data_IF_482250871158
#
_entry.id   IF_482250871158
#
_cell.length_a   1.000
_cell.length_b   1.000
_cell.length_c   1.000
_cell.angle_alpha   90.00
_cell.angle_beta   90.00
_cell.angle_gamma   90.00
#
_symmetry.space_group_name_H-M   'P 1'
#
loop_
_entity.id
_entity.type
_entity.pdbx_description
1 polymer ?
#
# COMPACT_ATOMS: atom_id res chain seq x y z
N UNK A 1 37.98 -45.01 47.32
CA UNK A 1 37.13 -45.99 46.65
C UNK A 1 36.51 -45.42 45.24
N UNK A 2 37.11 -45.30 44.04
CA UNK A 2 36.32 -46.03 43.06
C UNK A 2 35.16 -45.47 42.33
N UNK A 3 34.79 -45.14 41.45
CA UNK A 3 34.08 -45.26 40.02
C UNK A 3 32.83 -44.97 40.45
N UNK A 4 31.63 -44.35 39.04
CA UNK A 4 31.84 -43.69 38.19
C UNK A 4 30.67 -43.13 37.40
N UNK A 5 30.98 -42.38 36.24
CA UNK A 5 30.13 -41.78 35.18
C UNK A 5 28.45 -42.33 35.76
N UNK A 6 27.60 -41.47 35.34
CA UNK A 6 26.95 -41.21 33.56
C UNK A 6 25.78 -40.65 33.79
N UNK A 7 25.22 -39.86 32.83
CA UNK A 7 24.52 -39.36 32.01
C UNK A 7 23.20 -38.47 32.53
N UNK A 8 22.59 -37.50 31.81
CA UNK A 8 22.23 -36.75 30.77
C UNK A 8 21.17 -36.40 30.73
N UNK A 9 20.86 -35.21 30.29
CA UNK A 9 19.36 -34.23 30.03
C UNK A 9 18.33 -34.23 30.80
N UNK A 10 18.22 -33.05 31.33
CA UNK A 10 16.80 -32.12 30.80
C UNK A 10 16.68 -30.85 31.94
N UNK A 11 16.14 -30.05 31.23
CA UNK A 11 15.04 -29.05 32.01
C UNK A 11 15.83 -28.19 33.38
N UNK A 12 16.10 -26.91 33.23
CA UNK A 12 14.79 -25.94 33.84
C UNK A 12 15.47 -24.50 33.00
N UNK A 13 15.00 -23.85 32.31
CA UNK A 13 15.57 -22.49 31.75
C UNK A 13 14.70 -21.73 32.64
N UNK A 14 15.07 -20.99 33.77
CA UNK A 14 14.80 -19.69 34.73
C UNK A 14 15.76 -18.84 34.65
N UNK A 15 15.69 -17.39 34.25
CA UNK A 15 16.63 -16.35 34.60
C UNK A 15 17.71 -16.10 33.31
N UNK A 16 17.23 -15.20 32.70
CA UNK A 16 17.77 -14.21 32.00
C UNK A 16 16.53 -13.22 31.38
N UNK A 17 16.03 -12.54 31.66
CA UNK A 17 15.14 -11.76 31.16
C UNK A 17 15.03 -10.07 31.64
N UNK A 18 16.33 -9.10 31.67
CA UNK A 18 15.83 -7.93 31.33
C UNK A 18 17.31 -7.18 31.14
N UNK A 19 17.52 -6.49 29.80
CA UNK A 19 17.73 -5.53 29.13
C UNK A 19 18.88 -5.87 28.44
N UNK A 20 18.93 -5.97 27.40
CA UNK A 20 19.49 -4.96 26.46
C UNK A 20 19.01 -5.09 24.47
N UNK A 21 18.90 -4.45 23.74
CA UNK A 21 18.82 -4.04 22.32
C UNK A 21 17.26 -4.35 22.24
N UNK A 22 16.61 -3.57 21.82
CA UNK A 22 15.25 -3.40 21.05
C UNK A 22 15.69 -3.34 19.75
N UNK A 23 16.36 -4.47 19.00
CA UNK A 23 16.25 -5.19 18.15
C UNK A 23 15.31 -4.25 16.75
N UNK A 24 15.95 -4.20 15.82
CA UNK A 24 15.20 -4.33 14.78
C UNK A 24 15.04 -5.68 14.62
N UNK A 25 14.12 -5.88 14.16
CA UNK A 25 13.00 -7.50 13.34
C UNK A 25 14.27 -7.62 12.52
N UNK A 26 14.92 -8.24 12.82
CA UNK A 26 15.43 -9.46 11.39
C UNK A 26 14.13 -10.17 11.21
N UNK A 27 14.19 -9.44 9.04
CA UNK A 27 13.95 -10.80 8.36
C UNK A 27 12.38 -10.85 7.42
N UNK A 28 11.74 -9.39 7.53
CA UNK A 28 10.65 -9.25 6.76
C UNK A 28 11.52 -8.69 5.35
N UNK A 29 11.78 -9.74 4.36
CA UNK A 29 12.28 -9.39 3.06
C UNK A 29 11.64 -7.96 2.71
N UNK A 30 12.46 -7.15 1.64
CA UNK A 30 11.54 -5.98 1.26
C UNK A 30 10.63 -6.39 0.52
N UNK A 31 9.57 -5.94 0.35
CA UNK A 31 8.38 -5.87 -0.62
C UNK A 31 9.68 -5.97 -2.40
N UNK A 32 9.39 -7.21 -2.92
CA UNK A 32 10.10 -7.43 -4.63
C UNK A 32 9.13 -7.44 -5.12
N UNK A 33 9.00 -6.22 -5.53
CA UNK A 33 7.67 -5.68 -6.83
C UNK A 33 9.23 -6.41 -7.93
N UNK A 34 8.98 -7.43 -9.27
CA UNK A 34 10.25 -7.30 -10.04
C UNK A 34 9.14 -7.74 -11.16
N UNK A 35 9.49 -6.54 -12.15
CA UNK A 35 8.63 -6.43 -13.56
C UNK A 35 9.54 -7.78 -14.31
N UNK A 36 8.57 -8.58 -15.18
CA UNK A 36 9.11 -8.94 -16.19
C UNK A 36 8.12 -8.71 -17.07
N UNK A 37 8.66 -8.67 -18.39
CA UNK A 37 8.39 -7.94 -19.89
C UNK A 37 8.29 -8.83 -20.91
N UNK A 38 6.90 -8.92 -21.27
CA UNK A 38 6.70 -9.88 -22.88
C UNK A 38 7.80 -9.55 -23.78
N UNK A 39 7.72 -10.61 -24.22
CA UNK A 39 8.39 -11.21 -25.75
C UNK A 39 8.32 -9.50 -26.71
N UNK A 40 7.01 -9.00 -26.85
CA UNK A 40 6.68 -7.58 -27.68
C UNK A 40 6.83 -6.62 -27.11
N UNK A 41 7.37 -6.66 -25.81
CA UNK A 41 7.40 -5.30 -24.91
C UNK A 41 9.23 -5.29 -24.53
N UNK A 42 9.38 -6.51 -24.75
CA UNK A 42 11.37 -6.77 -24.33
C UNK A 42 11.88 -5.98 -26.00
N UNK A 43 10.98 -6.39 -27.04
CA UNK A 43 11.70 -5.56 -28.20
C UNK A 43 11.68 -4.18 -28.07
N UNK A 44 10.11 -3.65 -27.92
CA UNK A 44 9.80 -2.19 -27.64
C UNK A 44 11.12 -1.74 -26.93
N UNK A 45 10.79 -2.13 -25.63
CA UNK A 45 12.21 -1.76 -25.09
C UNK A 45 13.73 -1.61 -25.87
N UNK A 46 13.91 -2.46 -26.32
CA UNK A 46 15.20 -2.81 -27.17
C UNK A 46 15.29 -1.25 -27.87
N UNK A 47 14.34 -1.43 -28.79
CA UNK A 47 14.24 -0.42 -29.75
C UNK A 47 14.10 1.39 -29.04
N UNK A 48 13.86 1.49 -27.19
CA UNK A 48 13.61 2.35 -26.94
C UNK A 48 14.15 2.39 -25.89
N UNK A 49 15.50 2.61 -25.41
CA UNK A 49 16.19 2.25 -24.43
C UNK A 49 16.01 3.48 -23.07
N UNK A 50 15.15 4.47 -23.35
CA UNK A 50 14.93 5.50 -22.16
C UNK A 50 13.78 5.32 -21.54
N UNK A 51 12.86 4.06 -22.17
CA UNK A 51 11.57 3.70 -21.82
C UNK A 51 11.62 2.33 -20.96
N UNK A 52 13.17 1.78 -21.49
CA UNK A 52 13.30 0.60 -20.22
C UNK A 52 14.02 1.33 -18.81
N UNK A 53 15.06 2.41 -19.10
CA UNK A 53 15.04 3.13 -17.70
C UNK A 53 14.06 3.73 -16.87
N UNK A 54 13.14 3.69 -17.23
CA UNK A 54 11.62 4.78 -17.15
C UNK A 54 11.15 3.43 -16.26
N UNK A 55 10.89 2.45 -16.76
CA UNK A 55 10.51 1.54 -16.01
C UNK A 55 11.29 1.04 -14.79
N UNK A 56 12.78 1.04 -15.19
CA UNK A 56 13.68 0.58 -13.98
C UNK A 56 13.62 1.53 -12.77
N UNK A 57 13.66 2.81 -12.78
CA UNK A 57 13.41 4.09 -12.01
C UNK A 57 12.51 4.13 -11.61
N UNK A 58 10.58 3.75 -12.06
CA UNK A 58 9.65 3.38 -11.39
C UNK A 58 9.50 2.10 -10.50
N UNK A 59 10.13 0.97 -10.78
CA UNK A 59 10.03 -0.19 -9.98
C UNK A 59 10.97 0.10 -8.90
N UNK A 60 12.03 0.65 -9.11
CA UNK A 60 13.06 0.91 -7.74
C UNK A 60 11.90 2.23 -6.76
N UNK A 61 11.38 2.98 -7.56
CA UNK A 61 10.33 3.82 -6.61
C UNK A 61 9.68 3.39 -6.05
N UNK A 62 8.78 2.71 -6.72
CA UNK A 62 7.76 1.89 -5.92
C UNK A 62 8.14 0.65 -4.94
N UNK A 63 9.54 -0.08 -4.61
CA UNK A 63 9.94 -0.90 -3.67
C UNK A 63 10.39 0.19 -2.72
N UNK A 64 10.29 1.38 -2.96
CA UNK A 64 11.53 2.36 -2.03
C UNK A 64 9.78 2.86 -1.06
N UNK A 65 8.41 3.34 -2.11
CA UNK A 65 7.50 3.33 -1.30
C UNK A 65 7.10 2.26 -0.15
N UNK A 66 7.09 1.45 -0.96
CA UNK A 66 6.29 0.08 0.10
C UNK A 66 7.15 -0.26 0.84
N UNK A 67 8.73 -0.17 1.02
CA UNK A 67 9.37 0.02 2.15
C UNK A 67 9.39 0.61 3.17
N UNK A 68 8.56 2.18 2.76
CA UNK A 68 8.74 2.97 4.02
C UNK A 68 7.45 3.04 4.39
N UNK A 69 6.81 2.64 3.44
CA UNK A 69 4.89 2.11 4.37
C UNK A 69 5.47 1.79 5.77
N UNK A 70 6.60 0.26 5.30
CA UNK A 70 6.28 -1.01 6.59
C UNK A 70 6.88 -0.21 7.59
N UNK A 71 8.22 0.24 7.46
CA UNK A 71 9.45 1.37 8.09
C UNK A 71 7.88 2.15 8.88
N UNK A 72 7.20 2.93 8.37
CA UNK A 72 6.60 3.67 8.89
C UNK A 72 5.43 3.04 10.15
N UNK A 73 5.05 2.06 9.44
CA UNK A 73 3.86 1.54 10.85
C UNK A 73 4.81 0.71 11.88
N UNK A 74 5.89 0.06 11.63
CA UNK A 74 7.31 -0.02 12.34
C UNK A 74 7.52 0.94 13.23
N UNK A 75 7.62 1.82 12.77
CA UNK A 75 8.12 2.74 13.91
C UNK A 75 6.97 3.79 14.49
N UNK A 76 5.74 3.52 14.58
CA UNK A 76 4.28 3.81 15.35
C UNK A 76 4.63 3.61 16.65
N UNK A 77 5.23 2.68 16.94
CA UNK A 77 4.84 2.26 18.68
C UNK A 77 6.61 2.05 18.98
N UNK A 78 7.26 2.90 17.97
CA UNK A 78 9.19 2.94 18.46
C UNK A 78 9.20 3.41 19.65
N UNK A 79 10.41 2.96 20.62
CA UNK A 79 10.89 3.43 21.81
C UNK A 79 11.86 5.19 21.27
N UNK A 80 11.81 5.30 20.04
CA UNK A 80 12.68 6.33 19.32
C UNK A 80 11.61 7.63 19.27
N UNK A 81 11.43 8.79 20.34
CA UNK A 81 10.80 9.73 20.06
C UNK A 81 10.24 10.16 18.92
N UNK A 82 11.40 10.73 18.13
CA UNK A 82 11.70 11.44 16.94
C UNK A 82 10.75 10.83 16.15
N UNK A 83 11.36 9.39 15.43
CA UNK A 83 11.01 8.44 14.89
C UNK A 83 9.31 8.18 15.25
N UNK A 84 8.93 7.58 16.49
CA UNK A 84 7.49 8.01 16.76
C UNK A 84 6.43 8.82 16.21
N UNK A 85 7.07 10.43 16.30
CA UNK A 85 6.55 11.32 16.44
C UNK A 85 5.93 11.50 14.71
N UNK A 86 7.09 11.40 13.95
CA UNK A 86 7.33 11.47 12.10
C UNK A 86 6.07 10.14 11.59
N UNK A 87 6.16 8.61 12.20
CA UNK A 87 5.58 8.09 12.26
C UNK A 87 3.68 8.34 12.30
N UNK A 88 3.28 8.99 13.53
CA UNK A 88 1.83 9.15 14.00
C UNK A 88 1.95 10.60 13.17
N UNK A 89 2.35 11.43 13.18
CA UNK A 89 2.47 12.71 12.02
C UNK A 89 2.05 12.18 10.47
N UNK A 90 2.87 11.52 9.83
CA UNK A 90 2.56 10.73 8.49
C UNK A 90 0.74 9.92 8.35
N UNK A 91 1.19 9.03 9.22
CA UNK A 91 -0.36 7.84 9.30
C UNK A 91 -1.80 8.94 10.00
N UNK A 92 -1.37 9.90 10.47
CA UNK A 92 -2.16 10.79 10.71
C UNK A 92 -3.46 11.45 9.36
N UNK A 93 -1.59 12.05 8.82
CA UNK A 93 -2.29 12.75 7.41
C UNK A 93 -2.79 11.77 6.25
N UNK A 94 -2.38 10.28 6.26
CA UNK A 94 -2.89 9.35 5.78
C UNK A 94 -3.92 8.53 5.68
N UNK A 95 -4.18 8.69 7.05
CA UNK A 95 -5.12 7.35 7.52
C UNK A 95 -6.46 8.30 8.29
N UNK A 96 -6.48 9.45 8.25
CA UNK A 96 -7.10 10.77 9.08
C UNK A 96 -7.09 10.77 10.32
N UNK A 97 -7.46 12.09 11.15
CA UNK A 97 -7.24 12.39 12.42
C UNK A 97 -7.69 11.57 13.51
N UNK A 98 -8.38 10.37 13.06
CA UNK A 98 -9.50 9.83 14.19
C UNK A 98 -8.39 8.39 14.07
N UNK A 99 -7.53 7.96 13.68
CA UNK A 99 -6.47 6.65 13.63
C UNK A 99 -6.01 6.58 14.77
N UNK A 100 -5.35 7.57 15.40
CA UNK A 100 -4.73 7.23 17.05
C UNK A 100 -5.45 7.05 18.20
N UNK A 101 -6.72 6.86 17.86
CA UNK A 101 -7.80 6.64 19.19
C UNK A 101 -7.96 5.77 19.69
N UNK A 102 -7.75 4.29 19.09
CA UNK A 102 -7.95 3.05 19.43
C UNK A 102 -6.61 1.98 19.19
N UNK A 103 -6.04 1.61 19.98
CA UNK A 103 -5.20 0.55 19.72
C UNK A 103 -5.29 -0.85 18.82
N UNK A 104 -7.08 -1.68 19.42
CA UNK A 104 -6.95 -2.70 18.66
C UNK A 104 -7.36 -2.51 17.33
N UNK A 105 -8.27 -1.29 16.81
CA UNK A 105 -8.28 -1.34 15.47
C UNK A 105 -7.43 -0.77 14.65
N UNK A 106 -6.16 0.61 15.16
CA UNK A 106 -5.15 0.60 14.31
C UNK A 106 -4.07 -0.44 13.94
N UNK A 107 -3.73 -1.57 15.10
CA UNK A 107 -3.22 -2.89 15.00
C UNK A 107 -3.91 -3.51 13.60
N UNK A 108 -4.88 -4.05 13.51
CA UNK A 108 -5.85 -4.30 12.90
C UNK A 108 -5.52 -3.65 11.12
N UNK A 109 -5.93 -2.51 10.97
CA UNK A 109 -5.58 -1.52 10.17
C UNK A 109 -4.71 -1.54 9.65
N UNK A 110 -3.10 -1.69 10.36
CA UNK A 110 -2.07 -1.84 10.12
C UNK A 110 -2.00 -2.89 9.46
N UNK A 111 -2.00 -4.23 10.34
CA UNK A 111 -2.11 -5.75 9.69
C UNK A 111 -2.55 -6.46 8.41
N UNK A 112 -3.45 -5.28 8.16
CA UNK A 112 -4.07 -5.39 6.56
C UNK A 112 -3.52 -4.63 5.43
N UNK A 113 -2.87 -3.40 5.97
CA UNK A 113 -2.21 -2.51 4.77
C UNK A 113 -1.10 -3.49 4.77
N UNK A 114 -0.31 -3.94 5.64
CA UNK A 114 0.85 -4.84 5.46
C UNK A 114 1.19 -6.30 5.10
N UNK A 115 -0.18 -7.07 5.10
CA UNK A 115 -0.81 -8.00 4.02
C UNK A 115 -0.77 -7.67 3.20
N UNK A 116 -1.48 -6.65 2.64
CA UNK A 116 -1.34 -6.11 1.26
C UNK A 116 -0.03 -5.64 0.53
N UNK A 117 0.64 -5.12 1.15
CA UNK A 117 1.98 -5.17 0.57
C UNK A 117 2.65 -6.62 0.44
N UNK A 118 2.82 -7.33 1.18
CA UNK A 118 2.83 -8.76 1.17
C UNK A 118 2.28 -9.31 0.07
N UNK A 119 0.71 -9.23 -0.34
CA UNK A 119 0.20 -9.72 -1.44
C UNK A 119 0.81 -9.16 -2.66
N UNK A 120 1.26 -8.10 -2.61
CA UNK A 120 1.54 -7.53 -3.91
C UNK A 120 3.35 -8.20 -4.27
N UNK A 121 3.80 -8.05 -3.27
CA UNK A 121 5.69 -8.95 -3.04
C UNK A 121 5.33 -10.35 -4.03
N UNK A 122 5.35 -9.93 -5.45
CA UNK A 122 5.16 -10.70 -6.64
C UNK A 122 5.80 -10.18 -8.07
N UNK A 123 6.17 -10.96 -8.68
CA UNK A 123 6.28 -10.93 -10.33
C UNK A 123 5.41 -10.39 -10.92
N UNK A 124 5.40 -9.04 -11.28
CA UNK A 124 4.31 -8.65 -12.46
C UNK A 124 4.77 -8.70 -13.56
N UNK A 125 4.23 -9.12 -14.20
CA UNK A 125 3.71 -9.11 -15.99
C UNK A 125 3.82 -8.04 -16.32
N UNK A 126 4.19 -7.16 -17.37
CA UNK A 126 3.94 -6.06 -18.28
C UNK A 126 4.23 -6.33 -19.56
N UNK A 127 3.02 -5.72 -20.20
CA UNK A 127 3.14 -5.84 -21.73
C UNK A 127 2.99 -4.70 -22.54
N UNK A 128 3.07 -4.63 -23.87
CA UNK A 128 2.76 -3.16 -24.25
C UNK A 128 3.74 -3.11 -25.09
N UNK A 129 3.78 -1.73 -26.03
CA UNK A 129 2.87 -0.88 -25.84
C UNK A 129 1.59 -1.34 -26.48
N UNK A 130 0.52 -0.89 -25.70
CA UNK A 130 -0.73 -1.09 -26.21
C UNK A 130 -1.66 -0.38 -26.99
N UNK A 131 -2.80 -0.23 -27.71
CA UNK A 131 -3.37 0.61 -28.25
C UNK A 131 -4.87 1.07 -26.99
N UNK A 132 -4.50 1.94 -26.45
CA UNK A 132 -5.59 2.60 -25.61
C UNK A 132 -7.08 2.52 -25.58
N UNK A 133 -7.96 1.94 -25.29
CA UNK A 133 -9.58 1.39 -25.34
C UNK A 133 -10.36 2.88 -25.43
N UNK A 134 -9.96 3.56 -24.72
CA UNK A 134 -10.47 4.96 -23.96
C UNK A 134 -9.31 5.85 -24.19
N UNK A 135 -9.66 7.20 -24.71
CA UNK A 135 -8.63 8.37 -24.46
C UNK A 135 -8.06 8.82 -23.46
N UNK A 136 -6.64 9.15 -22.67
CA UNK A 136 -5.88 9.21 -21.12
C UNK A 136 -6.08 7.73 -20.83
N UNK A 137 -6.14 6.51 -21.47
CA UNK A 137 -5.58 5.41 -20.29
C UNK A 137 -4.43 5.04 -20.99
N UNK A 138 -3.03 5.33 -20.27
CA UNK A 138 -2.30 4.67 -20.01
C UNK A 138 -2.30 3.33 -19.53
N UNK A 139 -2.68 2.64 -18.66
CA UNK A 139 -2.42 1.47 -17.69
C UNK A 139 -3.60 1.04 -17.95
N UNK A 140 -3.45 -0.41 -18.24
CA UNK A 140 -4.96 -1.51 -18.33
C UNK A 140 -4.57 -2.56 -17.47
N UNK A 141 -5.39 -3.09 -16.83
CA UNK A 141 -5.78 -4.51 -16.32
C UNK A 141 -6.01 -5.76 -16.92
N UNK A 142 -5.56 -6.02 -17.54
CA UNK A 142 -5.72 -7.66 -18.26
C UNK A 142 -5.97 -8.93 -17.66
N UNK A 143 -6.69 -9.69 -18.40
CA UNK A 143 -7.05 -10.76 -18.18
C UNK A 143 -5.33 -11.89 -17.08
N UNK A 144 -5.76 -12.77 -16.25
CA UNK A 144 -4.91 -12.72 -15.63
C UNK A 144 -3.58 -12.44 -14.95
N UNK A 145 -4.14 -10.97 -14.23
CA UNK A 145 -2.90 -10.16 -13.60
C UNK A 145 -2.01 -9.37 -14.30
N UNK A 146 -2.04 -9.94 -15.71
CA UNK A 146 -1.34 -9.03 -16.90
C UNK A 146 -1.76 -7.57 -16.88
N UNK A 147 -0.29 -6.38 -16.60
CA UNK A 147 -0.51 -5.37 -16.96
C UNK A 147 0.08 -4.72 -18.50
N UNK A 148 -1.04 -3.70 -18.95
CA UNK A 148 -0.69 -4.04 -20.51
C UNK A 148 -0.50 -1.44 -20.39
N UNK A 149 0.50 -1.24 -20.83
CA UNK A 149 1.02 0.11 -20.46
C UNK A 149 1.06 0.50 -22.23
N UNK A 150 0.30 1.46 -22.39
CA UNK A 150 -0.02 2.70 -23.52
C UNK A 150 1.59 3.16 -24.29
N UNK A 151 1.66 3.25 -25.59
CA UNK A 151 2.44 3.90 -25.77
C UNK A 151 2.75 5.25 -24.98
N UNK A 152 1.85 6.39 -24.83
CA UNK A 152 1.85 7.48 -24.22
C UNK A 152 2.33 7.66 -22.71
N UNK A 153 1.90 6.18 -21.97
CA UNK A 153 2.84 5.99 -20.96
C UNK A 153 4.06 6.17 -20.75
N UNK A 154 4.68 5.74 -21.45
CA UNK A 154 6.13 6.48 -21.85
C UNK A 154 7.02 7.92 -22.43
N UNK A 155 6.05 8.07 -23.62
CA UNK A 155 6.09 9.44 -24.39
C UNK A 155 5.46 10.63 -23.55
N UNK A 156 4.34 10.76 -23.11
CA UNK A 156 3.78 11.96 -22.68
C UNK A 156 4.37 12.56 -21.78
N UNK A 157 4.92 14.31 -21.99
CA UNK A 157 5.53 14.65 -21.47
C UNK A 157 4.82 15.38 -20.09
N UNK A 158 3.58 15.45 -20.63
CA UNK A 158 2.39 15.79 -19.20
C UNK A 158 2.62 14.66 -18.21
N UNK A 159 2.61 13.29 -18.54
CA UNK A 159 2.44 12.68 -17.15
C UNK A 159 3.73 12.20 -16.66
N UNK A 160 3.57 12.87 -15.43
CA UNK A 160 4.72 12.71 -14.08
C UNK A 160 4.79 11.31 -13.66
N UNK A 161 6.21 11.33 -13.42
CA UNK A 161 6.83 9.92 -13.04
C UNK A 161 6.27 9.58 -11.47
N UNK A 162 5.77 10.20 -11.11
CA UNK A 162 5.30 9.98 -9.55
C UNK A 162 3.56 9.28 -10.35
N UNK A 163 3.17 9.87 -11.09
CA UNK A 163 1.55 9.40 -11.38
C UNK A 163 2.01 8.16 -12.39
N UNK A 164 3.05 7.77 -13.03
CA UNK A 164 3.16 6.49 -13.49
C UNK A 164 3.39 5.78 -12.58
N UNK A 165 4.23 6.07 -11.18
CA UNK A 165 4.03 5.11 -10.30
C UNK A 165 2.60 4.70 -9.39
N UNK A 166 1.85 6.00 -9.64
CA UNK A 166 0.28 5.83 -8.76
C UNK A 166 -0.07 4.54 -9.84
N UNK A 167 -0.38 4.75 -11.02
CA UNK A 167 -1.03 4.05 -12.09
C UNK A 167 -0.81 2.28 -11.98
N UNK A 168 0.68 2.03 -11.67
CA UNK A 168 1.58 0.95 -11.97
C UNK A 168 1.21 0.22 -10.38
N UNK A 169 1.40 0.99 -9.23
CA UNK A 169 1.39 0.67 -7.73
C UNK A 169 -0.52 0.29 -7.67
N UNK A 170 -1.51 1.36 -8.03
CA UNK A 170 -2.96 0.75 -8.23
C UNK A 170 -3.43 -0.28 -8.50
N UNK A 171 -2.70 -0.69 -10.16
CA UNK A 171 -3.14 -1.72 -10.95
C UNK A 171 -3.05 -2.76 -10.51
N UNK A 172 -1.43 -3.16 -9.58
CA UNK A 172 -0.74 -3.60 -9.08
C UNK A 172 -1.25 -4.51 -8.12
N UNK A 173 -1.90 -3.59 -7.04
CA UNK A 173 -3.02 -3.98 -5.93
C UNK A 173 -4.23 -4.69 -7.11
N UNK A 174 -4.68 -4.45 -7.47
CA UNK A 174 -5.89 -4.69 -8.24
C UNK A 174 -5.27 -6.54 -8.63
N UNK A 175 -4.42 -6.64 -9.21
CA UNK A 175 -3.57 -8.16 -10.27
C UNK A 175 -3.84 -8.90 -8.75
N UNK A 176 -3.69 -8.36 -7.49
CA UNK A 176 -2.92 -9.76 -6.71
C UNK A 176 -3.82 -9.44 -5.06
N UNK A 177 -4.76 -8.89 -5.10
CA UNK A 177 -5.52 -8.50 -4.17
C UNK A 177 -7.37 -8.78 -4.53
N UNK A 178 -7.43 -10.00 -4.34
CA UNK A 178 -8.70 -9.61 -5.10
C UNK A 178 -10.27 -9.05 -4.02
N UNK A 179 -9.45 -8.96 -3.08
CA UNK A 179 -10.84 -8.12 -1.91
C UNK A 179 -10.44 -6.81 -2.07
N UNK A 180 -10.76 -6.03 -3.07
CA UNK A 180 -10.76 -4.44 -3.19
C UNK A 180 -11.87 -3.50 -3.85
N UNK A 181 -11.88 -2.31 -3.10
CA UNK A 181 -13.11 -1.46 -3.40
C UNK A 181 -12.85 -0.56 -3.94
N UNK A 182 -13.42 0.16 -4.81
CA UNK A 182 -13.12 1.26 -5.56
C UNK A 182 -13.96 2.17 -5.00
N UNK A 183 -15.06 2.34 -4.67
CA UNK A 183 -16.10 2.58 -4.33
C UNK A 183 -16.65 2.58 -2.77
N UNK A 184 -17.12 3.66 -1.92
CA UNK A 184 -16.74 3.07 -0.40
C UNK A 184 -18.34 3.95 0.09
N UNK A 185 -19.36 3.65 0.62
CA UNK A 185 -21.12 4.07 1.32
C UNK A 185 -20.58 4.86 2.39
N UNK A 186 -20.71 6.46 2.41
CA UNK A 186 -21.18 6.95 3.50
C UNK A 186 -22.56 7.62 3.82
N UNK A 187 -22.42 6.68 5.03
CA UNK A 187 -24.48 6.84 5.98
C UNK A 187 -23.88 8.30 6.29
N UNK A 188 -25.72 7.72 7.05
CA UNK A 188 -26.39 9.08 7.32
C UNK A 188 -25.00 9.81 7.99
N UNK A 189 -25.13 11.03 8.12
CA UNK A 189 -24.41 12.05 9.24
C UNK A 189 -25.25 11.85 10.19
N UNK A 190 -24.15 11.58 11.81
CA UNK A 190 -24.39 11.23 12.97
C UNK A 190 -24.20 12.72 13.71
N UNK A 191 -24.81 13.45 13.71
CA UNK A 191 -24.43 15.13 14.72
C UNK A 191 -24.23 14.69 15.85
N UNK A 192 -24.07 13.47 16.64
CA UNK A 192 -23.79 13.73 17.87
C UNK A 192 -22.09 13.07 17.71
N UNK A 193 -21.85 12.22 16.79
CA UNK A 193 -20.23 12.28 16.65
C UNK A 193 -19.65 12.39 15.88
N UNK A 194 -20.45 13.57 15.36
CA UNK A 194 -19.87 14.63 13.59
C UNK A 194 -19.20 13.64 12.66
N UNK A 195 -19.34 13.01 12.07
CA UNK A 195 -19.36 11.53 11.19
C UNK A 195 -20.31 10.96 10.75
N UNK A 196 -20.65 10.41 9.65
CA UNK A 196 -20.83 9.22 8.73
C UNK A 196 -20.00 8.02 9.09
N UNK A 197 -20.73 7.31 9.17
CA UNK A 197 -19.80 5.54 8.93
C UNK A 197 -19.58 5.33 7.27
N UNK A 198 -18.77 4.71 7.31
CA UNK A 198 -18.08 4.30 6.27
C UNK A 198 -17.99 2.98 6.18
N UNK A 199 -18.28 2.51 4.89
CA UNK A 199 -18.27 1.20 4.28
C UNK A 199 -17.84 0.78 3.17
N UNK A 200 -16.88 -0.31 2.73
CA UNK A 200 -16.63 -0.74 1.29
C UNK A 200 -17.69 -0.92 0.51
N UNK A 201 -17.82 -0.48 -0.80
CA UNK A 201 -18.59 -0.76 -1.82
C UNK A 201 -17.77 -2.07 -2.56
N UNK A 202 -18.06 -3.18 -2.47
CA UNK A 202 -17.53 -4.28 -3.74
C UNK A 202 -18.47 -4.81 -4.44
N UNK A 203 -17.83 -5.08 -5.67
CA UNK A 203 -18.28 -5.45 -6.79
C UNK A 203 -19.55 -6.07 -6.81
N UNK A 204 -20.63 -5.50 -7.00
CA UNK A 204 -22.40 -6.19 -7.00
C UNK A 204 -23.09 -5.77 -5.76
N UNK A 205 -22.28 -4.98 -5.06
CA UNK A 205 -23.13 -4.69 -3.78
C UNK A 205 -23.80 -3.27 -4.03
N UNK A 206 -24.71 -2.66 -3.51
CA UNK A 206 -25.21 -1.85 -3.72
C UNK A 206 -25.31 -0.62 -2.31
N UNK A 207 -25.73 0.62 -2.74
CA UNK A 207 -26.12 1.59 -1.50
C UNK A 207 -27.27 1.19 -1.08
N UNK A 208 -27.30 1.69 0.27
CA UNK A 208 -28.44 1.34 1.33
C UNK A 208 -29.07 2.67 1.45
N UNK A 209 -30.56 2.80 1.58
CA UNK A 209 -31.48 3.76 1.83
C UNK A 209 -30.11 4.73 3.16
N UNK A 210 -30.17 6.29 2.57
CA UNK A 210 -29.86 6.58 2.99
C UNK A 210 -27.78 7.13 3.22
N UNK A 211 -26.82 5.94 2.66
CA UNK A 211 -25.81 6.15 1.85
C UNK A 211 -25.67 7.08 0.45
N UNK A 212 -24.64 7.81 0.84
CA UNK A 212 -23.70 8.16 -0.64
C UNK A 212 -22.96 6.98 -0.88
N UNK A 213 -22.75 7.47 -2.28
CA UNK A 213 -21.59 6.44 -3.09
C UNK A 213 -20.51 7.76 -3.25
N UNK A 214 -18.92 7.22 -2.59
CA UNK A 214 -17.86 8.01 -2.74
C UNK A 214 -17.00 7.56 -3.56
N UNK A 215 -15.80 8.11 -4.53
CA UNK A 215 -15.00 7.70 -5.14
C UNK A 215 -13.68 7.26 -4.34
N UNK A 216 -13.17 5.97 -4.01
CA UNK A 216 -11.42 6.02 -3.40
C UNK A 216 -10.49 7.14 -3.79
N UNK A 217 -10.64 7.46 -5.08
CA UNK A 217 -9.47 8.19 -4.99
C UNK A 217 -10.07 9.79 -5.53
N UNK A 218 -11.00 10.08 -5.81
CA UNK A 218 -11.54 11.76 -6.05
C UNK A 218 -11.88 11.99 -4.65
N UNK A 219 -12.30 11.20 -3.91
CA UNK A 219 -13.78 11.79 -2.41
C UNK A 219 -12.58 11.26 -0.95
N UNK A 220 -11.26 10.57 -1.29
CA UNK A 220 -10.40 10.07 -0.56
C UNK A 220 -10.68 11.21 0.65
N UNK A 221 -10.40 12.60 0.69
CA UNK A 221 -10.64 13.22 1.75
C UNK A 221 -12.04 13.02 2.37
N UNK A 222 -12.99 13.01 1.73
CA UNK A 222 -14.49 12.65 2.55
C UNK A 222 -14.05 11.49 3.24
N UNK A 223 -13.31 10.52 2.83
CA UNK A 223 -13.63 9.07 3.69
C UNK A 223 -12.71 9.77 4.96
N UNK A 224 -11.50 10.37 4.65
CA UNK A 224 -10.67 10.08 6.08
C UNK A 224 -11.17 11.40 7.23
N UNK A 225 -11.89 12.16 6.55
CA UNK A 225 -12.75 13.08 7.50
C UNK A 225 -13.76 11.98 8.40
N UNK A 226 -14.09 11.23 8.48
CA UNK A 226 -14.89 10.01 9.03
C UNK A 226 -14.43 9.27 10.49
N UNK A 227 -14.78 9.24 11.41
CA UNK A 227 -14.11 8.48 11.82
C UNK A 227 -14.21 6.85 12.02
N UNK A 228 -14.79 6.19 11.11
CA UNK A 228 -13.95 4.69 10.94
C UNK A 228 -13.79 4.81 9.37
N UNK A 229 -12.75 6.32 8.48
CA UNK A 229 -12.71 6.52 7.17
C UNK A 229 -11.44 5.23 7.53
N UNK A 230 -10.54 5.75 8.19
CA UNK A 230 -9.38 4.12 8.69
C UNK A 230 -9.66 2.52 8.27
N UNK A 231 -10.89 1.97 8.74
CA UNK A 231 -11.42 1.07 8.89
C UNK A 231 -11.63 0.05 7.25
N UNK A 232 -11.91 1.31 6.29
CA UNK A 232 -12.13 0.52 4.95
C UNK A 232 -10.87 1.25 4.13
N UNK A 233 -9.95 1.59 4.50
CA UNK A 233 -8.72 2.03 3.08
C UNK A 233 -7.77 0.78 3.17
N UNK A 234 -8.19 0.01 3.96
CA UNK A 234 -7.20 -1.89 3.88
C UNK A 234 -7.76 -2.37 2.63
N UNK A 235 -8.86 -2.13 2.08
CA UNK A 235 -9.44 -2.54 0.77
C UNK A 235 -9.74 -1.33 -0.33
N UNK A 236 -8.85 -0.45 -0.50
CA UNK A 236 -8.49 0.56 -1.24
C UNK A 236 -7.61 0.69 -2.27
N UNK A 237 -7.92 0.01 -3.23
CA UNK A 237 -6.30 0.22 -4.33
C UNK A 237 -5.79 1.50 -4.61
N UNK A 238 -6.41 2.23 -3.84
CA UNK A 238 -5.40 4.15 -4.15
C UNK A 238 -4.63 4.58 -2.79
N UNK A 239 -4.93 3.66 -1.51
CA UNK A 239 -4.39 4.09 -0.48
C UNK A 239 -2.76 3.89 -0.46
N UNK A 240 -1.99 2.94 -1.10
CA UNK A 240 -0.77 2.35 -1.26
C UNK A 240 0.16 3.52 -1.89
N UNK A 241 -0.46 3.09 -3.33
CA UNK A 241 0.02 4.73 -4.13
C UNK A 241 -0.43 6.37 -2.94
N UNK A 242 -1.19 6.75 -2.63
CA UNK A 242 -1.79 7.61 -1.86
C UNK A 242 -0.19 7.83 -0.85
N UNK A 243 -0.21 6.84 0.07
CA UNK A 243 1.26 7.19 0.81
C UNK A 243 2.29 7.23 0.38
N UNK A 244 2.42 6.39 -0.76
CA UNK A 244 3.43 6.79 -1.70
C UNK A 244 3.95 8.28 -2.32
N UNK A 245 3.17 9.08 -2.49
CA UNK A 245 2.87 10.28 -2.71
C UNK A 245 3.01 11.04 -1.56
N UNK A 246 2.45 10.77 -0.46
CA UNK A 246 2.16 11.95 0.78
C UNK A 246 4.16 11.95 0.88
N UNK A 247 4.94 10.57 0.95
CA UNK A 247 6.22 10.61 0.97
C UNK A 247 6.85 11.34 0.57
N UNK A 248 6.68 11.28 -0.95
CA UNK A 248 7.74 11.63 -2.06
C UNK A 248 7.05 13.90 -2.02
N UNK A 249 5.93 13.97 -1.71
CA UNK A 249 6.00 15.54 -1.26
C UNK A 249 5.33 15.89 0.08
N UNK A 250 6.47 15.84 1.04
CA UNK A 250 6.79 15.91 2.37
C UNK A 250 5.53 15.75 3.08
N UNK A 251 4.54 14.82 3.14
CA UNK A 251 3.28 14.65 3.64
C UNK A 251 2.03 15.53 3.21
N UNK A 252 2.07 15.95 2.28
CA UNK A 252 0.87 16.68 0.76
C UNK A 252 0.06 15.48 0.45
N UNK A 253 -1.09 15.95 0.46
CA UNK A 253 -1.90 14.66 0.04
C UNK A 253 -2.29 15.88 -1.33
N UNK A 254 -2.66 14.44 -2.77
CA UNK A 254 -2.38 15.27 -3.95
C UNK A 254 -3.95 15.71 -4.07
N UNK A 255 -3.78 16.99 -4.76
CA UNK A 255 -4.85 18.01 -4.66
C UNK A 255 -5.90 17.74 -5.66
N UNK A 256 -5.69 17.02 -6.54
CA UNK A 256 -6.93 16.70 -7.38
C UNK A 256 -6.74 15.27 -8.15
N UNK A 257 -6.91 14.16 -6.99
CA UNK A 257 -6.86 12.91 -6.85
C UNK A 257 -8.08 12.90 -6.90
#
# INVERSE_FOLDING_TARGET
MKRNLTAIFSLCIVFFSYINVVGARPGTPPAEITFVYTPYLTEALRLNPSWGRRLDFIQKTIQTQLQEIRYTIDEYDSPRTKRRARAKQYLKTVLGEYYDRSSERRARTFQHILSNIEHMDSTITLDGPMKPRVPDMWVDLGSGGRIYLAQGFFTDPTLEDWFRVYMLLRETFRATIPQYAQKFALGRYDGRTGSAAVRPLFPGQRIASGETEVNGYTDYRQILKQRTGADVFPYSPDLIPLMGYCFTNKGEMPVDA
#
